data_IF_549721592691
#
_entry.id   IF_549721592691
#
_cell.length_a   1.000
_cell.length_b   1.000
_cell.length_c   1.000
_cell.angle_alpha   90.00
_cell.angle_beta   90.00
_cell.angle_gamma   90.00
#
_symmetry.space_group_name_H-M   'P 1'
#
loop_
_entity.id
_entity.type
_entity.pdbx_description
1 polymer ?
#
# COMPACT_ATOMS: atom_id res chain seq x y z
N UNK A 1 37.16 -38.35 -10.51
CA UNK A 1 36.29 -37.79 -9.70
C UNK A 1 34.93 -37.36 -10.28
N UNK A 2 34.32 -38.33 -10.03
CA UNK A 2 32.57 -38.40 -10.08
C UNK A 2 31.53 -37.42 -9.89
N UNK A 3 31.17 -36.55 -10.40
CA UNK A 3 30.40 -35.54 -9.86
C UNK A 3 28.85 -36.16 -9.93
N UNK A 4 28.62 -36.00 -8.37
CA UNK A 4 27.33 -36.39 -7.97
C UNK A 4 26.25 -35.44 -8.36
N UNK A 5 25.88 -35.56 -9.49
CA UNK A 5 24.64 -34.70 -9.71
C UNK A 5 23.63 -35.19 -9.06
N UNK A 6 22.76 -34.09 -8.45
CA UNK A 6 21.46 -34.22 -7.04
C UNK A 6 20.50 -34.19 -8.20
N UNK A 7 20.02 -35.06 -7.25
CA UNK A 7 18.47 -35.00 -7.87
C UNK A 7 17.54 -34.18 -8.56
N UNK A 8 18.02 -32.86 -7.96
CA UNK A 8 17.23 -31.52 -8.50
C UNK A 8 18.15 -30.63 -9.36
N UNK A 9 19.43 -31.06 -9.46
CA UNK A 9 20.32 -30.24 -10.83
C UNK A 9 19.23 -31.54 -12.20
N UNK A 10 19.18 -32.81 -11.87
CA UNK A 10 18.77 -33.38 -12.88
C UNK A 10 16.99 -33.07 -13.25
N UNK A 11 16.31 -32.35 -12.64
CA UNK A 11 15.08 -32.01 -12.05
C UNK A 11 15.14 -30.86 -13.21
N UNK A 12 16.53 -29.68 -12.47
CA UNK A 12 16.28 -28.53 -13.53
C UNK A 12 16.96 -28.73 -14.98
N UNK A 13 17.61 -29.48 -15.15
CA UNK A 13 18.12 -30.10 -16.68
C UNK A 13 16.89 -30.45 -17.12
N UNK A 14 16.02 -31.03 -16.84
CA UNK A 14 14.59 -31.55 -17.38
C UNK A 14 13.52 -30.97 -18.03
N UNK A 15 13.78 -29.51 -16.74
CA UNK A 15 12.71 -28.34 -17.08
C UNK A 15 13.49 -27.77 -18.05
N UNK A 16 14.78 -27.33 -18.19
CA UNK A 16 15.44 -26.80 -19.59
C UNK A 16 14.91 -27.27 -20.74
N UNK A 17 15.19 -28.11 -20.76
CA UNK A 17 15.03 -29.22 -21.83
C UNK A 17 13.19 -29.09 -22.47
N UNK A 18 12.38 -29.21 -21.79
CA UNK A 18 10.96 -29.00 -21.83
C UNK A 18 10.62 -27.83 -22.26
N UNK A 19 11.11 -26.50 -21.52
CA UNK A 19 11.22 -24.95 -21.77
C UNK A 19 11.68 -25.10 -23.36
N UNK A 20 12.61 -25.30 -23.69
CA UNK A 20 13.69 -24.88 -24.90
C UNK A 20 12.84 -25.62 -26.04
N UNK A 21 12.02 -27.24 -25.98
CA UNK A 21 10.99 -27.48 -26.94
C UNK A 21 9.83 -26.89 -27.07
N UNK A 22 9.26 -26.39 -25.93
CA UNK A 22 7.92 -25.62 -25.82
C UNK A 22 8.56 -24.19 -26.90
N UNK A 23 9.69 -23.80 -26.21
CA UNK A 23 9.87 -22.23 -27.35
C UNK A 23 9.93 -22.61 -28.63
N UNK A 24 10.65 -23.61 -29.14
CA UNK A 24 10.90 -24.12 -31.00
C UNK A 24 9.84 -24.64 -31.46
N UNK A 25 8.13 -25.05 -30.84
CA UNK A 25 7.23 -25.37 -30.98
C UNK A 25 6.26 -23.73 -31.55
N UNK A 26 7.21 -22.51 -30.85
CA UNK A 26 6.21 -21.37 -31.04
C UNK A 26 6.91 -20.60 -32.42
N UNK A 27 5.53 -21.17 -33.24
CA UNK A 27 5.53 -20.30 -34.61
C UNK A 27 5.37 -19.13 -34.91
N UNK A 28 5.85 -17.79 -35.33
CA UNK A 28 5.03 -16.64 -35.75
C UNK A 28 4.87 -16.67 -37.68
N UNK A 29 2.94 -16.67 -37.01
CA UNK A 29 2.56 -16.88 -38.38
C UNK A 29 3.37 -15.43 -39.60
N UNK A 30 2.92 -16.22 -40.70
CA UNK A 30 3.94 -14.87 -41.54
C UNK A 30 3.08 -13.62 -41.98
N UNK A 31 1.78 -13.70 -41.18
CA UNK A 31 0.68 -12.38 -41.33
C UNK A 31 0.69 -11.42 -40.12
N UNK A 32 1.28 -12.01 -39.06
CA UNK A 32 1.54 -11.73 -37.52
C UNK A 32 1.49 -10.04 -37.74
N UNK A 33 3.18 -9.53 -38.44
CA UNK A 33 3.24 -7.98 -38.57
C UNK A 33 2.07 -7.05 -39.30
N UNK A 34 1.03 -8.05 -40.35
CA UNK A 34 0.34 -7.16 -41.63
C UNK A 34 -1.18 -7.28 -40.07
N UNK A 35 -1.29 -8.26 -39.48
CA UNK A 35 -2.44 -8.28 -38.27
C UNK A 35 -2.39 -6.91 -37.48
N UNK A 36 -0.83 -6.80 -36.33
CA UNK A 36 -0.63 -5.68 -35.46
C UNK A 36 -0.58 -4.19 -36.73
N UNK A 37 -0.39 -4.28 -37.60
CA UNK A 37 -0.38 -2.53 -38.47
C UNK A 37 -1.88 -2.89 -38.89
N UNK A 38 -2.68 -3.37 -39.32
CA UNK A 38 -3.66 -3.50 -39.59
C UNK A 38 -4.65 -2.16 -39.25
N UNK A 39 -5.52 -1.41 -39.47
CA UNK A 39 -6.13 -0.59 -38.31
C UNK A 39 -7.40 -1.04 -38.32
N UNK A 40 -7.36 -1.50 -36.72
CA UNK A 40 -8.50 -1.59 -35.95
C UNK A 40 -10.07 -0.96 -37.15
N UNK A 41 -10.84 -2.34 -37.18
CA UNK A 41 -11.92 -1.38 -37.99
C UNK A 41 -12.98 -0.73 -36.74
N UNK A 42 -13.07 0.51 -37.34
CA UNK A 42 -13.74 1.35 -36.31
C UNK A 42 -15.04 1.19 -36.08
N UNK A 43 -15.35 0.56 -35.34
CA UNK A 43 -16.80 0.49 -35.74
C UNK A 43 -17.88 1.43 -35.43
N UNK A 44 -18.65 2.04 -36.50
CA UNK A 44 -19.42 2.86 -36.84
C UNK A 44 -20.47 3.57 -35.31
N UNK A 45 -20.03 4.45 -35.30
CA UNK A 45 -20.41 5.15 -33.81
C UNK A 45 -22.05 5.38 -33.68
N UNK A 46 -22.57 4.25 -32.52
CA UNK A 46 -23.76 4.13 -32.57
C UNK A 46 -24.46 5.74 -31.96
N UNK A 47 -25.86 5.78 -32.74
CA UNK A 47 -26.40 6.95 -32.54
C UNK A 47 -26.34 7.48 -31.53
N UNK A 48 -26.07 8.42 -31.05
CA UNK A 48 -26.54 9.04 -29.65
C UNK A 48 -27.73 9.43 -29.29
N UNK A 49 -28.21 8.54 -28.14
CA UNK A 49 -29.79 8.75 -27.64
C UNK A 49 -29.71 10.59 -27.30
N UNK A 50 -30.47 11.32 -28.30
CA UNK A 50 -30.87 12.76 -27.89
C UNK A 50 -31.54 12.75 -26.72
N UNK A 51 -31.05 13.37 -25.92
CA UNK A 51 -31.69 13.94 -24.17
C UNK A 51 -32.70 14.70 -24.61
N UNK A 52 -34.46 13.97 -24.52
CA UNK A 52 -35.11 14.90 -24.65
C UNK A 52 -35.13 15.68 -23.20
N UNK A 53 -35.06 16.63 -22.98
CA UNK A 53 -34.94 18.08 -21.70
C UNK A 53 -36.66 17.52 -21.50
N UNK A 54 -36.37 16.96 -19.94
CA UNK A 54 -37.85 17.35 -19.55
C UNK A 54 -37.98 18.53 -18.76
N UNK A 55 -38.71 19.35 -18.55
CA UNK A 55 -38.66 20.63 -17.90
C UNK A 55 -39.20 19.54 -16.33
N UNK A 56 -38.39 20.74 -15.37
CA UNK A 56 -38.70 20.69 -13.96
C UNK A 56 -40.28 20.36 -13.30
N UNK A 57 -40.53 19.38 -12.45
CA UNK A 57 -41.33 19.94 -11.56
C UNK A 57 -40.62 20.02 -10.11
N UNK A 58 -40.92 21.45 -10.25
CA UNK A 58 -40.38 22.06 -8.69
C UNK A 58 -40.68 21.52 -7.22
N UNK A 59 -40.11 21.76 -6.31
CA UNK A 59 -40.44 21.94 -4.97
C UNK A 59 -40.85 20.32 -4.38
N UNK A 60 -40.11 19.92 -3.39
CA UNK A 60 -40.86 19.75 -1.78
C UNK A 60 -39.24 18.98 -1.69
N UNK A 61 -38.62 19.50 -0.73
CA UNK A 61 -37.88 18.48 0.20
C UNK A 61 -36.45 19.38 0.86
N UNK A 62 -36.54 20.82 1.14
CA UNK A 62 -35.49 21.24 1.39
C UNK A 62 -35.74 22.00 3.16
N UNK A 63 -37.13 21.40 3.19
CA UNK A 63 -37.18 21.50 4.93
C UNK A 63 -36.88 20.60 5.86
N UNK A 64 -36.00 19.27 5.82
CA UNK A 64 -35.86 18.39 6.43
C UNK A 64 -34.34 18.14 7.19
N UNK A 65 -33.41 19.30 6.81
CA UNK A 65 -32.03 19.15 6.81
C UNK A 65 -31.65 20.08 7.98
N UNK A 66 -32.55 21.26 8.51
CA UNK A 66 -31.97 21.84 9.14
C UNK A 66 -32.25 22.00 10.47
N UNK A 67 -32.85 20.47 11.10
CA UNK A 67 -33.13 20.54 12.21
C UNK A 67 -31.99 19.58 12.95
N UNK A 68 -31.12 18.83 12.51
CA UNK A 68 -30.28 18.06 12.91
C UNK A 68 -28.75 18.75 13.23
N UNK A 69 -28.59 20.25 12.93
CA UNK A 69 -27.50 20.92 13.58
C UNK A 69 -27.08 21.27 14.89
N UNK A 70 -28.13 21.17 15.47
CA UNK A 70 -28.03 22.08 16.88
C UNK A 70 -28.63 21.12 18.17
N UNK A 71 -27.44 19.78 18.31
CA UNK A 71 -27.37 18.55 19.10
C UNK A 71 -26.64 18.46 19.68
N UNK A 72 -25.15 18.68 18.79
CA UNK A 72 -23.93 18.28 19.41
C UNK A 72 -22.73 19.64 19.77
N UNK A 73 -23.17 20.88 20.05
CA UNK A 73 -22.63 21.63 20.74
C UNK A 73 -22.70 21.82 22.18
N UNK A 74 -21.64 21.13 22.75
CA UNK A 74 -21.75 21.57 24.36
C UNK A 74 -22.06 20.37 25.30
N UNK A 75 -20.77 19.71 25.16
CA UNK A 75 -20.12 20.07 26.37
C UNK A 75 -18.49 19.55 26.07
N UNK A 76 -17.59 20.85 26.78
CA UNK A 76 -16.39 20.99 26.46
C UNK A 76 -15.45 20.57 27.89
N UNK A 77 -14.47 19.62 26.88
CA UNK A 77 -13.37 19.70 28.05
C UNK A 77 -11.89 19.65 26.96
N UNK A 78 -11.54 20.24 27.21
CA UNK A 78 -10.33 20.63 26.66
C UNK A 78 -9.36 20.15 27.65
N UNK A 79 -8.94 19.02 28.19
CA UNK A 79 -7.88 18.74 28.93
C UNK A 79 -6.73 18.35 27.88
N UNK A 80 -5.81 18.73 28.03
CA UNK A 80 -4.49 18.63 27.13
C UNK A 80 -4.02 17.03 27.85
N UNK A 81 -4.91 15.76 27.54
CA UNK A 81 -4.21 14.42 28.69
C UNK A 81 -2.69 14.25 27.83
N UNK A 82 -1.94 14.45 29.02
CA UNK A 82 -0.35 13.92 28.83
C UNK A 82 -0.73 12.48 29.10
N UNK A 83 -0.55 11.59 27.94
CA UNK A 83 -0.99 10.24 28.20
C UNK A 83 0.42 9.86 28.78
N UNK A 84 0.59 9.28 30.57
CA UNK A 84 1.97 8.80 30.57
C UNK A 84 2.35 7.72 29.64
N UNK A 85 3.21 7.38 29.16
CA UNK A 85 3.71 6.06 28.54
C UNK A 85 4.08 4.87 29.99
N UNK A 86 3.02 4.15 29.85
CA UNK A 86 3.95 2.78 30.70
C UNK A 86 5.10 2.27 29.30
N UNK A 87 6.19 1.87 30.09
CA UNK A 87 6.91 0.98 29.19
C UNK A 87 6.31 -0.26 29.08
N UNK A 88 5.79 -0.99 27.99
CA UNK A 88 5.14 -2.03 27.48
C UNK A 88 5.84 -2.53 26.69
N UNK A 89 6.96 -3.96 26.73
CA UNK A 89 7.16 -4.95 26.35
C UNK A 89 6.90 -4.85 24.71
N UNK A 90 8.07 -5.12 23.79
CA UNK A 90 7.77 -5.57 22.35
C UNK A 90 6.95 -6.68 22.49
N UNK A 91 5.71 -6.66 22.66
CA UNK A 91 4.38 -7.76 22.47
C UNK A 91 3.15 -6.78 22.08
N UNK A 92 2.86 -5.93 22.18
CA UNK A 92 1.59 -5.39 21.62
C UNK A 92 1.18 -6.11 20.67
N UNK A 93 -0.01 -6.80 21.14
CA UNK A 93 -1.00 -7.75 20.11
C UNK A 93 -1.21 -6.98 19.06
N UNK A 94 -0.63 -6.84 17.66
CA UNK A 94 -1.06 -6.28 16.62
C UNK A 94 -2.30 -6.43 16.25
N UNK A 95 -2.89 -5.10 15.16
CA UNK A 95 -4.39 -5.08 14.56
C UNK A 95 -4.63 -5.81 13.79
N UNK A 96 -5.43 -6.51 13.34
CA UNK A 96 -5.87 -7.61 12.28
C UNK A 96 -6.22 -6.55 11.46
N UNK A 97 -5.73 -6.59 9.83
CA UNK A 97 -6.22 -6.00 8.86
C UNK A 97 -6.07 -6.81 7.81
N UNK A 98 -7.27 -6.46 7.29
CA UNK A 98 -8.02 -7.09 5.47
C UNK A 98 -7.47 -6.37 4.48
N UNK A 99 -6.59 -7.17 3.75
CA UNK A 99 -5.83 -7.06 2.58
C UNK A 99 -6.45 -6.47 1.37
N UNK A 100 -6.70 -5.32 0.74
CA UNK A 100 -7.63 -5.06 -0.32
C UNK A 100 -6.81 -4.71 -1.64
N UNK A 101 -7.06 -5.13 -2.63
CA UNK A 101 -6.88 -4.92 -3.95
C UNK A 101 -8.20 -4.26 -4.52
N UNK A 102 -7.96 -3.19 -5.04
CA UNK A 102 -9.13 -2.55 -5.97
C UNK A 102 -9.08 -2.96 -7.34
N UNK A 103 -8.75 -3.77 -8.24
CA UNK A 103 -8.69 -4.63 -9.11
C UNK A 103 -9.09 -5.87 -9.08
N UNK A 104 -10.86 -5.57 -9.49
CA UNK A 104 -11.64 -6.17 -8.59
C UNK A 104 -11.47 -7.95 -9.87
N UNK A 105 -10.65 -7.82 -11.00
CA UNK A 105 -10.13 -9.41 -11.72
C UNK A 105 -9.09 -9.81 -10.56
N UNK A 106 -8.65 -9.23 -9.71
CA UNK A 106 -7.12 -9.55 -8.82
C UNK A 106 -7.68 -9.95 -7.42
N UNK A 107 -9.46 -10.30 -7.13
CA UNK A 107 -9.51 -10.01 -6.05
C UNK A 107 -9.99 -11.47 -5.39
N UNK A 108 -10.30 -12.45 -6.48
CA UNK A 108 -10.50 -14.06 -6.15
C UNK A 108 -9.03 -15.04 -7.03
N UNK A 109 -8.23 -14.05 -7.39
CA UNK A 109 -7.05 -14.33 -7.89
C UNK A 109 -5.58 -14.81 -7.23
N UNK A 110 -5.22 -15.54 -6.62
CA UNK A 110 -4.14 -16.04 -6.06
C UNK A 110 -2.58 -15.72 -7.31
N UNK A 111 -2.72 -15.05 -8.14
CA UNK A 111 -1.18 -15.25 -8.78
C UNK A 111 -0.33 -13.73 -8.33
N UNK A 112 0.90 -14.56 -8.91
CA UNK A 112 1.79 -13.14 -8.49
C UNK A 112 1.70 -12.24 -9.47
N UNK A 113 0.88 -11.89 -10.64
CA UNK A 113 0.22 -10.50 -11.18
C UNK A 113 -0.49 -9.74 -10.46
N UNK A 114 -1.53 -10.39 -9.53
CA UNK A 114 -2.63 -10.07 -8.42
C UNK A 114 -1.94 -9.82 -7.14
N UNK A 115 -0.34 -10.21 -6.90
CA UNK A 115 -0.16 -9.94 -5.55
C UNK A 115 0.15 -8.82 -5.34
N UNK A 116 0.11 -7.96 -4.18
CA UNK A 116 0.26 -6.85 -3.83
C UNK A 116 1.78 -6.77 -2.83
N UNK A 117 2.49 -5.52 -3.40
CA UNK A 117 4.09 -5.54 -2.46
C UNK A 117 4.04 -5.27 -1.13
N UNK A 118 4.13 -5.53 -0.11
CA UNK A 118 4.87 -5.40 0.89
C UNK A 118 6.43 -4.11 0.61
N UNK A 119 7.22 -2.80 1.07
CA UNK A 119 8.09 -2.88 1.12
C UNK A 119 8.76 -2.72 1.87
N UNK A 120 10.26 -2.50 2.22
CA UNK A 120 11.28 -2.36 2.52
C UNK A 120 11.04 -0.91 3.44
N UNK A 121 10.98 0.43 2.87
CA UNK A 121 11.41 1.53 3.44
C UNK A 121 9.74 2.51 2.23
N UNK A 122 8.86 2.77 3.65
CA UNK A 122 7.88 3.43 3.33
C UNK A 122 7.69 5.19 2.63
N UNK A 123 8.91 5.06 2.54
CA UNK A 123 9.40 6.82 1.98
C UNK A 123 10.02 6.78 0.89
N UNK A 124 10.78 5.78 0.27
CA UNK A 124 11.53 5.35 -0.72
C UNK A 124 9.95 4.64 -1.72
N UNK A 125 10.39 5.51 -3.16
CA UNK A 125 9.63 5.23 -4.02
C UNK A 125 9.46 4.00 -3.99
N UNK A 126 7.84 3.38 -3.89
CA UNK A 126 7.30 2.14 -4.71
C UNK A 126 7.06 1.81 -5.76
N UNK A 127 8.46 0.74 -5.98
CA UNK A 127 8.79 0.02 -7.08
C UNK A 127 9.44 -1.29 -6.82
N UNK A 128 9.72 -2.21 -8.10
CA UNK A 128 10.12 -3.77 -7.08
C UNK A 128 11.98 -3.57 -6.45
N UNK A 129 12.04 -2.59 -6.56
CA UNK A 129 13.37 -2.56 -5.93
C UNK A 129 13.44 -2.38 -4.33
N UNK A 130 12.06 -2.01 -3.98
CA UNK A 130 12.04 -1.80 -2.21
C UNK A 130 11.29 -3.10 -2.15
N UNK A 131 10.86 -4.00 -2.77
CA UNK A 131 9.78 -4.85 -2.56
C UNK A 131 10.51 -5.89 -1.77
N UNK A 132 9.69 -6.41 -0.35
CA UNK A 132 10.69 -7.30 0.86
C UNK A 132 10.11 -8.52 0.64
N UNK A 133 7.88 -8.37 0.36
CA UNK A 133 7.03 -9.34 0.96
C UNK A 133 5.68 -8.82 -0.76
N UNK A 134 4.93 -10.10 -0.38
CA UNK A 134 3.69 -9.69 -1.09
C UNK A 134 2.52 -10.56 -0.42
N UNK A 135 1.48 -9.91 -0.38
CA UNK A 135 0.08 -10.39 0.08
C UNK A 135 -1.13 -10.53 -0.89
N UNK A 136 -2.00 -10.85 -1.18
CA UNK A 136 -3.15 -11.02 -1.65
C UNK A 136 -4.13 -10.59 -0.99
N UNK A 137 -5.49 -10.15 -2.20
CA UNK A 137 -6.76 -9.72 -1.74
C UNK A 137 -7.47 -10.61 -0.60
N UNK A 138 -8.37 -10.28 0.43
CA UNK A 138 -8.66 -10.78 1.48
C UNK A 138 -7.79 -11.79 2.31
N UNK A 139 -6.39 -11.76 2.38
CA UNK A 139 -5.36 -12.38 3.36
C UNK A 139 -6.00 -11.23 4.56
N UNK A 140 -5.30 -11.98 5.76
CA UNK A 140 -5.95 -11.51 7.18
C UNK A 140 -4.23 -11.25 7.89
N UNK A 141 -3.72 -10.19 7.93
CA UNK A 141 -2.61 -9.76 8.46
C UNK A 141 -2.80 -9.29 8.95
N UNK A 142 -1.24 -9.09 10.31
CA UNK A 142 -0.90 -8.45 11.53
C UNK A 142 -0.43 -7.23 11.32
N UNK A 143 -0.90 -6.01 11.81
CA UNK A 143 0.18 -4.46 12.11
C UNK A 143 0.29 -4.50 13.35
N UNK A 144 1.66 -3.83 13.84
CA UNK A 144 2.10 -3.43 14.90
C UNK A 144 1.85 -2.07 14.96
N UNK A 145 2.06 -1.35 13.81
CA UNK A 145 2.20 0.01 14.07
C UNK A 145 1.81 0.78 12.60
N UNK A 146 1.27 2.13 12.55
CA UNK A 146 1.19 2.92 11.28
C UNK A 146 1.94 4.39 11.48
N UNK A 147 2.12 4.64 10.33
CA UNK A 147 2.85 5.84 10.17
C UNK A 147 1.92 6.91 8.71
N UNK A 148 1.92 8.34 8.84
CA UNK A 148 1.75 8.78 8.32
C UNK A 148 1.84 9.74 7.22
N UNK A 149 3.24 9.44 7.35
CA UNK A 149 4.07 10.79 6.61
C UNK A 149 4.88 9.60 5.36
N UNK A 150 4.42 8.63 4.77
CA UNK A 150 4.97 7.78 3.95
C UNK A 150 4.68 8.18 2.70
N UNK A 151 5.08 7.81 1.28
CA UNK A 151 5.22 7.95 0.20
C UNK A 151 3.90 8.13 -0.20
N UNK A 152 3.09 8.84 -0.58
CA UNK A 152 1.91 9.21 -1.63
C UNK A 152 1.69 7.88 -2.33
N UNK A 153 0.73 6.60 -2.00
CA UNK A 153 0.01 6.02 -3.45
C UNK A 153 -0.99 6.29 -3.46
N UNK A 154 -1.46 6.62 -5.00
CA UNK A 154 -2.79 6.18 -5.54
C UNK A 154 -2.90 4.85 -6.15
N UNK A 155 -4.07 4.38 -5.61
CA UNK A 155 -4.47 3.12 -6.42
C UNK A 155 -5.85 3.49 -7.79
N UNK A 156 -5.74 2.12 -7.95
CA UNK A 156 -6.60 1.97 -9.48
C UNK A 156 -7.80 2.31 -9.48
N UNK A 157 -8.46 2.26 -8.13
CA UNK A 157 -9.86 3.67 -8.13
C UNK A 157 -9.71 4.80 -7.87
N UNK A 158 -8.39 5.14 -7.64
CA UNK A 158 -8.09 6.50 -7.51
C UNK A 158 -8.07 7.44 -6.08
N UNK A 159 -7.97 6.48 -5.03
CA UNK A 159 -7.93 6.42 -3.47
C UNK A 159 -6.39 6.80 -3.32
N UNK A 160 -6.07 7.75 -2.59
CA UNK A 160 -4.73 8.00 -2.25
C UNK A 160 -4.35 8.28 -0.73
N UNK A 161 -3.57 7.80 -0.32
CA UNK A 161 -2.87 7.70 0.88
C UNK A 161 -1.49 7.89 1.47
N UNK A 162 -0.99 8.47 2.21
CA UNK A 162 0.14 8.65 2.68
C UNK A 162 0.65 7.69 4.16
N UNK A 163 -0.93 6.90 4.33
CA UNK A 163 -0.45 6.00 5.34
C UNK A 163 0.36 4.89 4.58
N UNK A 164 1.00 4.23 5.87
CA UNK A 164 1.87 3.01 5.68
C UNK A 164 1.66 1.99 6.54
N UNK A 165 1.34 0.93 6.71
CA UNK A 165 1.16 -0.01 8.12
C UNK A 165 2.63 -1.41 8.33
N UNK A 166 3.24 -1.04 9.09
CA UNK A 166 4.01 -2.26 9.35
C UNK A 166 3.54 -3.82 9.74
N UNK A 167 3.73 -4.81 8.77
CA UNK A 167 3.19 -5.97 9.24
C UNK A 167 4.18 -6.82 8.99
N UNK A 168 3.90 -7.96 9.80
CA UNK A 168 5.00 -9.11 10.13
C UNK A 168 3.87 -9.90 9.06
N UNK A 169 4.27 -10.83 8.23
CA UNK A 169 4.07 -12.04 7.67
C UNK A 169 4.85 -13.72 8.53
N UNK A 170 3.61 -14.17 8.44
CA UNK A 170 4.03 -15.92 9.06
C UNK A 170 5.46 -16.14 9.05
N UNK A 171 6.15 -16.20 7.68
CA UNK A 171 7.35 -16.82 7.44
C UNK A 171 8.28 -15.93 8.22
N UNK A 172 8.27 -14.86 8.86
CA UNK A 172 9.26 -13.77 9.37
C UNK A 172 9.25 -12.43 8.88
N UNK A 173 8.92 -12.47 7.56
CA UNK A 173 9.60 -11.15 6.40
C UNK A 173 8.40 -9.90 7.10
N UNK A 174 8.99 -9.29 7.40
CA UNK A 174 8.89 -7.72 7.78
C UNK A 174 8.47 -6.77 6.53
N UNK A 175 7.39 -5.86 6.65
CA UNK A 175 7.45 -4.96 5.30
C UNK A 175 6.20 -3.74 6.12
N UNK A 176 6.21 -3.13 4.95
CA UNK A 176 5.27 -1.89 4.68
C UNK A 176 4.08 -1.87 3.51
N UNK A 177 2.79 -2.15 3.94
CA UNK A 177 1.31 -2.01 3.23
C UNK A 177 1.12 -0.82 2.93
N UNK A 178 0.70 -0.57 1.74
CA UNK A 178 0.20 1.37 1.77
C UNK A 178 -1.22 0.83 2.04
N UNK A 179 -2.03 1.73 2.79
CA UNK A 179 -2.61 2.37 3.20
C UNK A 179 -4.36 2.36 2.36
N UNK A 180 -3.86 2.41 1.43
CA UNK A 180 -4.89 2.11 0.21
C UNK A 180 -5.32 0.83 -0.43
N UNK A 181 -4.05 -0.17 0.38
CA UNK A 181 -4.42 -1.64 -0.22
C UNK A 181 -5.41 -2.65 1.36
N UNK A 182 -5.68 -1.43 1.84
CA UNK A 182 -6.59 -2.09 3.43
C UNK A 182 -7.88 -1.33 3.24
N UNK A 183 -9.15 -1.80 3.84
CA UNK A 183 -10.16 -1.21 4.05
C UNK A 183 -10.34 -1.47 5.84
N UNK A 184 -9.33 -1.21 6.16
CA UNK A 184 -9.16 -0.95 7.74
C UNK A 184 -10.28 0.17 8.82
N UNK A 185 -10.91 -0.95 9.24
CA UNK A 185 -11.78 0.19 10.18
C UNK A 185 -11.47 0.39 12.18
N UNK A 186 -10.56 -0.41 12.26
CA UNK A 186 -9.82 -0.40 13.70
C UNK A 186 -8.69 0.67 13.44
N UNK A 187 -8.50 1.41 14.49
CA UNK A 187 -7.30 1.73 15.05
C UNK A 187 -6.06 1.46 15.18
N UNK A 188 -5.49 1.58 13.84
CA UNK A 188 -3.93 1.15 14.63
C UNK A 188 -2.74 2.04 15.64
N UNK A 189 -2.18 1.83 16.27
CA UNK A 189 -1.14 2.67 17.10
C UNK A 189 0.11 3.21 15.92
N UNK A 190 0.14 4.69 16.34
CA UNK A 190 1.10 5.11 15.49
C UNK A 190 2.86 4.62 16.08
N UNK A 191 3.39 4.43 15.05
CA UNK A 191 4.66 3.95 15.63
C UNK A 191 5.63 4.59 16.55
N UNK A 192 6.21 4.19 17.30
CA UNK A 192 6.82 4.70 18.68
C UNK A 192 8.07 5.14 17.92
N UNK A 193 8.36 5.53 16.73
CA UNK A 193 9.88 6.40 16.54
C UNK A 193 9.55 6.37 14.82
N UNK A 194 9.07 7.62 14.46
CA UNK A 194 9.79 7.95 13.09
C UNK A 194 11.13 8.29 13.13
N UNK A 195 11.86 7.30 12.23
CA UNK A 195 12.71 7.78 12.27
C UNK A 195 13.62 8.75 11.24
N UNK A 196 13.73 9.26 12.56
CA UNK A 196 14.31 11.09 12.01
C UNK A 196 15.15 11.10 10.58
N UNK A 197 14.72 12.31 9.97
CA UNK A 197 14.96 12.96 9.03
C UNK A 197 16.69 12.69 9.10
N UNK A 198 17.51 11.95 7.80
CA UNK A 198 19.16 12.17 8.38
C UNK A 198 19.97 12.93 7.88
N UNK A 199 19.22 14.13 8.01
CA UNK A 199 20.68 15.59 8.46
C UNK A 199 19.73 16.68 9.01
N UNK A 200 18.65 16.25 10.55
CA UNK A 200 18.89 17.10 11.62
C UNK A 200 20.34 17.23 12.03
N UNK A 201 20.86 18.86 11.90
CA UNK A 201 21.77 19.01 12.73
C UNK A 201 21.20 19.04 14.59
N UNK A 202 22.74 18.35 14.90
CA UNK A 202 22.54 17.64 16.21
C UNK A 202 23.48 19.34 16.71
N UNK A 203 22.56 20.40 16.88
CA UNK A 203 22.58 22.01 17.81
C UNK A 203 21.84 21.76 19.01
N UNK A 204 22.53 21.43 19.97
CA UNK A 204 22.29 21.41 21.15
C UNK A 204 22.79 22.73 21.56
N UNK A 205 22.46 23.60 22.41
CA UNK A 205 23.76 24.48 22.59
C UNK A 205 24.77 23.89 23.79
N UNK A 206 25.74 23.65 23.45
CA UNK A 206 26.76 23.53 24.17
C UNK A 206 27.62 24.24 24.99
N UNK A 207 27.04 24.05 26.29
CA UNK A 207 27.41 25.45 27.82
C UNK A 207 28.68 26.06 27.11
N UNK A 208 29.28 27.28 27.19
CA UNK A 208 29.83 27.79 27.46
C UNK A 208 30.40 27.66 28.89
N UNK A 209 32.20 27.14 28.82
CA UNK A 209 32.84 26.58 30.09
C UNK A 209 33.07 28.12 30.62
N UNK A 210 32.82 28.03 32.28
CA UNK A 210 32.97 28.95 33.18
C UNK A 210 34.27 29.22 33.37
N UNK A 211 35.22 30.79 33.41
CA UNK A 211 36.12 30.50 33.74
C UNK A 211 36.37 31.11 35.00
N UNK A 212 37.35 30.56 36.38
CA UNK A 212 37.41 30.99 37.28
C UNK A 212 38.55 32.21 38.00
N UNK A 213 37.28 32.72 38.57
CA UNK A 213 37.71 34.41 39.16
C UNK A 213 39.56 34.83 39.64
N UNK A 214 40.00 35.53 39.42
CA UNK A 214 41.07 35.62 39.88
C UNK A 214 41.43 36.02 41.71
N UNK A 215 41.70 35.54 42.78
CA UNK A 215 42.41 36.38 43.89
C UNK A 215 43.09 36.78 43.94
N UNK A 216 42.75 38.03 44.75
CA UNK A 216 43.26 38.84 45.23
C UNK A 216 43.64 38.99 46.55
#
# INVERSE_FOLDING_TARGET
MRRNDSPRDRDAAALGALLRDADQAVHVPEDLWARIRAPRPVAPAAPRPRRRAVPAIAAAATLALAAAAALLLGTGVLHPQRWHLPDLDSGAAGVTLTVYNAEAACQDLHTMECSLSLVGNPHAKYSARNVVGRVWHGETITADCVIADGTLITDEAAVSSTRWYHVTLPDGTAGWLPGVRTRNTAEVPLCATDPAPPDAPADGPTAAPSAPAPAG
#
